data_IF_754714717405
#
_entry.id   IF_754714717405
#
_cell.length_a   1.000
_cell.length_b   1.000
_cell.length_c   1.000
_cell.angle_alpha   90.00
_cell.angle_beta   90.00
_cell.angle_gamma   90.00
#
_symmetry.space_group_name_H-M   'P 1'
#
loop_
_entity.id
_entity.type
_entity.pdbx_description
1 polymer ?
#
# COMPACT_ATOMS: atom_id res chain seq x y z
N UNK A 1 -14.58 20.89 -3.77
CA UNK A 1 -13.26 20.47 -3.15
C UNK A 1 -12.57 21.20 -2.73
N UNK A 2 -12.70 20.87 -0.93
CA UNK A 2 -12.02 21.93 -0.57
C UNK A 2 -10.34 21.46 -0.46
N UNK A 3 -9.73 22.76 -0.61
CA UNK A 3 -8.43 23.15 -0.85
C UNK A 3 -7.16 22.61 0.55
N UNK A 4 -6.75 21.61 0.52
CA UNK A 4 -5.99 21.30 1.84
C UNK A 4 -4.69 22.36 1.80
N UNK A 5 -4.75 23.27 2.62
CA UNK A 5 -3.49 23.74 3.34
C UNK A 5 -3.62 25.42 3.00
N UNK A 6 -4.85 26.05 2.85
CA UNK A 6 -5.02 27.64 2.78
C UNK A 6 -5.36 27.99 4.04
N UNK A 7 -4.34 28.56 4.47
CA UNK A 7 -4.48 29.33 5.92
C UNK A 7 -5.99 30.03 5.94
N UNK A 8 -6.91 30.29 6.60
CA UNK A 8 -8.16 30.66 6.78
C UNK A 8 -7.84 32.52 7.15
N UNK A 9 -6.64 32.51 7.36
CA UNK A 9 -6.38 33.93 7.62
C UNK A 9 -5.59 34.51 6.13
N UNK A 10 -4.66 33.89 5.66
CA UNK A 10 -4.07 34.57 4.33
C UNK A 10 -5.30 34.56 3.12
N UNK A 11 -6.37 33.50 3.26
CA UNK A 11 -7.70 33.69 2.00
C UNK A 11 -7.85 34.94 2.60
N UNK A 12 -8.43 35.43 3.97
CA UNK A 12 -9.38 36.54 4.29
C UNK A 12 -8.63 37.85 4.05
N UNK A 13 -6.68 37.52 3.90
CA UNK A 13 -6.16 38.90 3.88
C UNK A 13 -5.64 39.35 2.46
N UNK A 14 -5.47 37.96 1.64
CA UNK A 14 -5.41 37.74 0.21
C UNK A 14 -6.47 37.72 -0.55
N UNK A 15 -7.51 38.31 -0.17
CA UNK A 15 -8.81 38.27 -1.12
C UNK A 15 -8.87 39.99 -1.20
N UNK A 16 -7.83 41.11 -0.20
CA UNK A 16 -7.94 42.47 0.45
C UNK A 16 -6.82 43.36 -0.75
N UNK A 17 -5.94 42.10 -1.36
CA UNK A 17 -4.92 42.86 -2.43
C UNK A 17 -5.35 42.45 -3.94
N UNK A 18 -5.59 43.86 -4.64
CA UNK A 18 -6.20 43.78 -5.70
C UNK A 18 -4.87 43.43 -7.04
N UNK A 19 -3.66 43.70 -6.59
CA UNK A 19 -2.63 43.23 -7.50
C UNK A 19 -2.29 41.83 -7.35
N UNK A 20 -2.76 41.03 -6.10
CA UNK A 20 -2.47 39.66 -6.72
C UNK A 20 -3.94 38.78 -7.08
N UNK A 21 -4.74 39.46 -6.71
CA UNK A 21 -6.30 39.20 -7.59
C UNK A 21 -6.13 39.24 -8.92
N UNK A 22 -5.42 40.31 -9.49
CA UNK A 22 -5.75 40.76 -11.06
C UNK A 22 -4.22 39.63 -11.61
N UNK A 23 -3.22 39.26 -10.98
CA UNK A 23 -2.39 38.46 -11.16
C UNK A 23 -3.00 36.65 -11.12
N UNK A 24 -3.79 36.43 -10.43
CA UNK A 24 -4.72 35.18 -10.02
C UNK A 24 -6.17 35.24 -11.46
N UNK A 25 -6.08 35.96 -11.71
CA UNK A 25 -7.46 36.74 -13.12
C UNK A 25 -6.59 36.74 -14.19
N UNK A 26 -5.08 36.76 -14.18
CA UNK A 26 -4.12 36.44 -15.35
C UNK A 26 -4.15 35.20 -15.99
N UNK A 27 -3.94 34.51 -14.12
CA UNK A 27 -2.99 33.08 -14.48
C UNK A 27 -4.96 32.29 -15.08
N UNK A 28 -5.79 32.27 -14.39
CA UNK A 28 -6.88 31.58 -14.65
C UNK A 28 -7.35 32.08 -16.06
N UNK A 29 -7.03 33.45 -17.00
CA UNK A 29 -7.36 32.97 -18.38
C UNK A 29 -6.45 32.45 -19.33
N UNK A 30 -5.17 32.24 -18.79
CA UNK A 30 -3.79 31.66 -19.59
C UNK A 30 -4.17 30.22 -18.97
N UNK A 31 -4.66 29.68 -18.08
CA UNK A 31 -5.27 28.01 -17.74
C UNK A 31 -6.20 27.98 -18.73
N UNK A 32 -7.63 28.52 -18.83
CA UNK A 32 -8.55 28.81 -19.75
C UNK A 32 -8.31 28.01 -20.79
N UNK A 33 -7.47 29.19 -21.63
CA UNK A 33 -7.04 29.16 -22.99
C UNK A 33 -6.35 28.14 -23.21
N UNK A 34 -5.26 27.32 -22.70
CA UNK A 34 -4.81 26.48 -22.94
C UNK A 34 -5.58 25.42 -22.77
N UNK A 35 -6.21 25.11 -22.04
CA UNK A 35 -7.40 23.74 -21.26
C UNK A 35 -7.86 23.71 -22.02
N UNK A 36 -8.79 24.89 -22.73
CA UNK A 36 -9.43 25.37 -24.19
C UNK A 36 -8.88 24.56 -25.51
N UNK A 37 -7.55 24.86 -26.26
CA UNK A 37 -6.68 24.64 -26.92
C UNK A 37 -6.78 23.11 -27.04
N UNK A 38 -6.25 22.44 -25.67
CA UNK A 38 -5.95 21.02 -25.40
C UNK A 38 -7.16 19.86 -25.57
N UNK A 39 -8.13 21.09 -24.92
CA UNK A 39 -9.47 20.04 -24.86
C UNK A 39 -9.71 19.79 -26.88
N UNK A 40 -10.05 20.92 -27.60
CA UNK A 40 -10.02 21.42 -29.05
C UNK A 40 -9.42 19.74 -29.20
N UNK A 41 -8.15 19.69 -29.47
CA UNK A 41 -7.54 19.22 -30.00
C UNK A 41 -7.76 17.43 -29.55
N UNK A 42 -8.26 16.98 -28.23
CA UNK A 42 -8.46 15.96 -27.53
C UNK A 42 -9.94 15.78 -28.42
N UNK A 43 -10.87 16.63 -28.60
CA UNK A 43 -12.26 16.46 -29.34
C UNK A 43 -12.00 16.22 -31.13
N UNK A 44 -10.99 16.49 -31.32
CA UNK A 44 -10.10 17.03 -32.86
C UNK A 44 -9.59 15.01 -32.97
N UNK A 45 -9.29 14.60 -31.77
CA UNK A 45 -8.41 12.89 -32.07
C UNK A 45 -7.08 13.34 -32.55
N UNK A 46 -6.34 14.44 -31.88
CA UNK A 46 -5.11 14.64 -32.61
C UNK A 46 -4.40 13.90 -31.94
N UNK A 47 -3.78 12.93 -32.16
CA UNK A 47 -2.34 12.32 -31.43
C UNK A 47 -0.85 12.83 -32.15
N UNK A 48 -0.33 13.42 -32.23
CA UNK A 48 1.07 14.01 -31.99
C UNK A 48 1.84 14.78 -31.28
N UNK A 49 3.07 15.02 -31.06
CA UNK A 49 4.04 15.51 -30.02
C UNK A 49 3.48 17.21 -29.93
N UNK A 50 2.73 17.78 -30.69
CA UNK A 50 2.68 18.95 -30.11
C UNK A 50 1.17 19.02 -29.11
N UNK A 51 0.84 17.65 -29.40
CA UNK A 51 -0.81 17.35 -28.49
C UNK A 51 0.14 17.44 -27.03
N UNK A 52 0.86 15.96 -27.19
CA UNK A 52 1.74 15.80 -25.91
C UNK A 52 2.43 16.95 -25.12
N UNK A 53 3.07 17.97 -25.91
CA UNK A 53 3.80 19.17 -24.74
C UNK A 53 2.30 19.93 -24.78
N UNK A 54 1.23 20.10 -25.58
CA UNK A 54 -0.07 20.59 -24.90
C UNK A 54 -0.15 20.05 -23.37
N UNK A 55 -0.65 19.09 -23.34
CA UNK A 55 -0.83 17.70 -22.06
C UNK A 55 0.22 18.29 -20.88
N UNK A 56 1.75 18.19 -21.55
CA UNK A 56 2.68 18.46 -20.52
C UNK A 56 2.67 19.74 -19.94
N UNK A 57 2.07 20.74 -20.38
CA UNK A 57 1.99 22.41 -20.00
C UNK A 57 0.45 22.29 -19.41
N UNK A 58 -0.09 21.62 -19.62
CA UNK A 58 -1.42 22.02 -18.76
C UNK A 58 -1.34 20.76 -17.49
N UNK A 59 -0.94 19.48 -17.66
CA UNK A 59 -0.90 19.10 -16.62
C UNK A 59 0.10 19.90 -14.96
N UNK A 60 1.42 19.96 -15.64
CA UNK A 60 2.42 21.09 -14.99
C UNK A 60 1.26 22.09 -14.18
N UNK A 61 0.33 22.90 -14.75
CA UNK A 61 -0.39 23.37 -13.98
C UNK A 61 -1.98 22.75 -12.85
N UNK A 62 -2.27 21.91 -13.65
CA UNK A 62 -3.43 20.90 -12.73
C UNK A 62 -3.28 19.97 -12.93
N UNK A 63 -2.60 19.15 -11.86
CA UNK A 63 -2.40 17.51 -12.26
C UNK A 63 -3.59 16.81 -11.60
N UNK A 64 -4.69 17.59 -11.10
CA UNK A 64 -6.00 16.91 -10.82
C UNK A 64 -7.07 16.85 -12.38
N UNK A 65 -6.85 16.97 -13.77
CA UNK A 65 -7.13 17.26 -14.21
C UNK A 65 -6.97 15.97 -14.77
N UNK A 66 -7.91 14.60 -14.62
CA UNK A 66 -8.44 13.46 -14.96
C UNK A 66 -8.08 13.27 -16.38
N UNK A 67 -9.57 13.71 -17.34
CA UNK A 67 -9.20 13.57 -19.03
C UNK A 67 -8.29 13.95 -19.43
N UNK A 68 -6.99 15.04 -19.31
CA UNK A 68 -5.82 15.07 -19.82
C UNK A 68 -5.03 13.88 -19.89
N UNK A 69 -4.67 13.44 -18.27
CA UNK A 69 -4.21 12.13 -18.55
C UNK A 69 -4.51 10.88 -19.13
N UNK A 70 -6.26 11.06 -19.84
CA UNK A 70 -6.14 9.97 -20.62
C UNK A 70 -5.74 10.58 -22.01
N UNK A 71 -5.99 11.12 -22.18
CA UNK A 71 -5.88 11.70 -23.11
C UNK A 71 -4.19 11.68 -23.61
N UNK A 72 -3.74 11.86 -22.68
CA UNK A 72 -2.03 11.90 -22.45
C UNK A 72 -1.60 10.22 -23.07
N UNK A 73 -2.39 9.45 -22.01
CA UNK A 73 -1.88 8.08 -22.46
C UNK A 73 -1.90 7.49 -23.97
N UNK A 74 -3.34 8.08 -24.28
CA UNK A 74 -3.71 8.08 -25.88
C UNK A 74 -2.67 8.17 -26.80
N UNK A 75 -1.88 9.82 -26.95
CA UNK A 75 -1.46 10.51 -27.08
C UNK A 75 0.01 9.00 -27.47
N UNK A 76 0.30 8.88 -25.92
CA UNK A 76 1.57 7.90 -25.91
C UNK A 76 1.58 7.16 -26.74
N UNK A 77 1.08 6.35 -26.59
CA UNK A 77 -0.13 4.69 -26.86
C UNK A 77 0.13 5.06 -28.19
N UNK A 78 -0.32 5.46 -29.54
CA UNK A 78 -0.64 6.03 -30.59
C UNK A 78 0.92 6.55 -31.53
N UNK A 79 1.59 6.75 -30.38
CA UNK A 79 3.07 7.49 -31.16
C UNK A 79 4.38 7.00 -30.85
N UNK A 80 4.19 7.45 -29.43
CA UNK A 80 6.03 6.66 -28.45
C UNK A 80 6.27 5.41 -27.89
N UNK A 81 5.11 5.38 -27.96
CA UNK A 81 5.12 3.71 -27.33
C UNK A 81 4.10 2.30 -28.49
N UNK A 82 3.67 3.09 -30.03
CA UNK A 82 3.53 1.68 -30.61
C UNK A 82 4.11 0.96 -31.20
N UNK A 83 3.96 -0.05 -31.17
CA UNK A 83 4.72 -1.10 -32.33
C UNK A 83 3.96 -1.02 -33.43
N UNK A 84 4.94 0.01 -34.31
CA UNK A 84 4.67 -0.02 -36.08
C UNK A 84 4.93 -1.38 -36.24
N UNK A 85 3.65 -1.66 -36.84
CA UNK A 85 3.69 -3.01 -37.85
C UNK A 85 4.24 -2.38 -39.23
N UNK A 86 5.55 -3.07 -39.16
CA UNK A 86 6.23 -2.61 -40.92
C UNK A 86 4.80 -2.63 -41.84
N UNK A 87 4.71 -1.62 -42.53
CA UNK A 87 4.34 -1.50 -44.23
C UNK A 87 4.66 -2.98 -44.67
N UNK A 88 3.14 -3.58 -44.96
CA UNK A 88 3.28 -4.75 -44.93
C UNK A 88 4.29 -4.66 -46.45
N UNK A 89 4.88 -6.03 -46.68
CA UNK A 89 5.32 -6.78 -47.57
C UNK A 89 4.22 -8.09 -47.96
N UNK A 90 3.12 -7.17 -47.84
CA UNK A 90 1.97 -8.25 -48.88
C UNK A 90 2.50 -8.84 -49.50
N UNK A 91 3.03 -9.87 -49.87
CA UNK A 91 3.86 -10.92 -50.87
C UNK A 91 2.44 -11.25 -51.23
N UNK A 92 1.39 -10.55 -52.34
CA UNK A 92 0.70 -11.18 -53.19
C UNK A 92 0.93 -12.93 -53.85
N UNK A 93 0.04 -13.26 -53.29
CA UNK A 93 0.20 -14.90 -53.46
C UNK A 93 -0.94 -14.76 -55.28
N UNK A 94 0.07 -15.55 -55.81
CA UNK A 94 -0.45 -14.91 -57.36
C UNK A 94 0.29 -14.39 -58.31
N UNK A 95 1.23 -14.18 -58.98
CA UNK A 95 1.73 -14.30 -60.62
C UNK A 95 3.15 -14.57 -61.00
N UNK A 96 2.88 -16.56 -61.32
CA UNK A 96 3.91 -16.46 -61.94
C UNK A 96 3.29 -16.59 -63.28
N UNK A 97 4.47 -15.63 -63.83
CA UNK A 97 4.64 -15.98 -65.61
C UNK A 97 5.77 -14.88 -65.94
N UNK A 98 6.64 -15.25 -66.49
CA UNK A 98 7.70 -14.99 -67.51
C UNK A 98 8.60 -13.32 -67.54
N UNK A 99 9.84 -13.64 -67.45
CA UNK A 99 10.90 -13.28 -68.43
C UNK A 99 11.86 -12.51 -67.33
N UNK A 100 12.85 -12.55 -67.46
CA UNK A 100 14.40 -11.97 -67.59
C UNK A 100 14.63 -11.21 -66.01
N UNK A 101 16.07 -12.04 -65.88
CA UNK A 101 16.90 -11.43 -64.37
C UNK A 101 17.42 -10.02 -65.24
N UNK A 102 17.78 -9.23 -64.26
CA UNK A 102 19.45 -8.75 -64.23
C UNK A 102 19.73 -8.85 -62.70
N UNK A 103 21.03 -8.88 -62.41
CA UNK A 103 21.56 -9.12 -61.26
C UNK A 103 21.58 -7.40 -60.18
N UNK A 104 20.78 -8.29 -59.00
CA UNK A 104 20.40 -7.14 -58.27
C UNK A 104 21.16 -8.25 -56.57
N UNK A 105 22.47 -7.64 -55.92
CA UNK A 105 23.21 -8.01 -54.96
C UNK A 105 22.10 -8.73 -53.92
N UNK A 106 21.76 -9.90 -53.88
CA UNK A 106 20.81 -10.28 -52.45
C UNK A 106 21.60 -10.28 -51.21
N UNK A 107 21.27 -8.78 -50.48
CA UNK A 107 22.00 -9.23 -49.11
C UNK A 107 21.21 -10.42 -48.38
N UNK A 108 21.84 -11.51 -48.41
CA UNK A 108 21.39 -12.53 -47.70
C UNK A 108 21.44 -13.02 -46.20
N UNK A 109 20.45 -11.70 -45.44
CA UNK A 109 20.32 -11.33 -44.16
C UNK A 109 19.22 -12.33 -43.91
N UNK A 110 19.63 -13.36 -43.02
CA UNK A 110 18.83 -13.87 -42.25
C UNK A 110 17.57 -13.14 -41.96
N UNK A 111 16.21 -13.71 -42.19
CA UNK A 111 15.25 -12.68 -42.26
C UNK A 111 14.89 -12.47 -40.44
N UNK A 112 15.46 -13.96 -39.59
CA UNK A 112 15.34 -14.08 -38.33
C UNK A 112 16.16 -12.86 -37.08
N UNK A 113 16.98 -12.56 -37.84
CA UNK A 113 17.91 -11.60 -37.99
C UNK A 113 17.40 -9.94 -37.96
N UNK A 114 17.34 -9.40 -38.73
CA UNK A 114 15.99 -8.36 -38.76
C UNK A 114 15.34 -8.49 -38.30
N UNK A 115 14.49 -9.60 -37.79
CA UNK A 115 13.44 -9.27 -37.01
C UNK A 115 13.81 -9.12 -35.66
N UNK A 116 15.16 -9.60 -35.47
CA UNK A 116 15.84 -9.53 -33.89
C UNK A 116 15.77 -7.91 -33.37
N UNK A 117 16.68 -7.90 -34.81
CA UNK A 117 17.18 -6.65 -34.99
C UNK A 117 16.42 -5.37 -34.55
N UNK A 118 15.19 -5.46 -35.43
CA UNK A 118 14.24 -4.12 -35.74
C UNK A 118 12.95 -4.56 -33.51
N UNK A 119 12.84 -5.85 -33.29
CA UNK A 119 12.65 -5.74 -31.86
C UNK A 119 13.70 -5.11 -30.91
N UNK A 120 14.61 -5.22 -31.16
CA UNK A 120 15.34 -4.43 -29.84
C UNK A 120 15.88 -3.16 -30.37
N UNK A 121 16.07 -2.61 -31.61
CA UNK A 121 15.69 -1.02 -32.06
C UNK A 121 14.34 -0.17 -31.09
N UNK A 122 13.01 -1.12 -31.28
CA UNK A 122 11.74 -0.52 -30.54
C UNK A 122 11.60 -0.79 -29.22
N UNK A 123 12.52 -1.82 -28.74
CA UNK A 123 12.97 -2.02 -26.79
C UNK A 123 13.38 -1.31 -26.58
N UNK A 124 14.47 -0.45 -27.35
CA UNK A 124 15.58 0.40 -26.94
C UNK A 124 14.75 2.29 -26.99
N UNK A 125 14.05 2.26 -28.22
CA UNK A 125 12.99 3.43 -28.21
C UNK A 125 11.99 3.82 -27.01
N UNK A 126 11.36 2.11 -26.95
CA UNK A 126 10.43 2.20 -25.77
C UNK A 126 10.83 2.99 -24.31
N UNK A 127 11.84 2.14 -23.81
CA UNK A 127 12.63 2.06 -23.21
C UNK A 127 12.62 3.67 -22.25
N UNK A 128 13.84 4.21 -23.51
CA UNK A 128 13.40 5.74 -23.84
C UNK A 128 12.54 6.84 -23.12
N UNK A 129 11.47 6.52 -23.92
CA UNK A 129 10.60 7.29 -23.55
C UNK A 129 9.38 6.98 -22.26
N UNK A 130 9.67 5.92 -22.11
CA UNK A 130 8.76 5.35 -20.65
C UNK A 130 9.68 5.58 -19.67
N UNK A 131 11.09 6.08 -19.80
CA UNK A 131 12.33 7.27 -18.88
C UNK A 131 11.95 8.54 -18.90
N UNK A 132 11.60 8.84 -20.06
CA UNK A 132 11.19 10.05 -20.27
C UNK A 132 10.00 10.62 -19.47
N UNK A 133 8.76 9.74 -19.65
CA UNK A 133 7.49 9.88 -19.14
C UNK A 133 7.74 9.73 -17.07
N UNK A 134 8.51 8.84 -17.04
CA UNK A 134 8.71 8.62 -15.48
C UNK A 134 9.41 10.14 -14.80
N UNK A 135 10.24 10.93 -15.66
CA UNK A 135 11.13 11.65 -15.39
C UNK A 135 10.31 13.25 -15.38
N UNK A 136 9.31 13.34 -16.31
CA UNK A 136 8.30 13.99 -16.40
C UNK A 136 7.24 14.34 -15.57
N UNK A 137 6.76 12.85 -14.29
CA UNK A 137 6.01 12.54 -13.43
C UNK A 137 6.95 13.08 -12.03
N UNK A 138 8.13 13.05 -11.75
CA UNK A 138 8.92 12.91 -10.68
C UNK A 138 8.85 14.43 -10.04
N UNK A 139 9.16 15.69 -10.63
CA UNK A 139 8.54 16.81 -10.17
C UNK A 139 7.23 17.00 -9.97
N UNK A 140 6.17 16.59 -10.66
CA UNK A 140 4.64 16.43 -10.28
C UNK A 140 4.65 15.70 -9.14
N UNK A 141 4.86 14.44 -8.98
CA UNK A 141 4.67 13.48 -7.83
C UNK A 141 5.75 14.61 -6.11
N UNK A 142 6.80 15.50 -6.54
CA UNK A 142 7.49 15.92 -5.47
C UNK A 142 6.33 16.91 -4.87
N UNK A 143 5.64 17.50 -6.18
CA UNK A 143 5.07 19.09 -5.46
C UNK A 143 3.24 18.60 -5.52
N UNK A 144 3.04 17.71 -5.61
CA UNK A 144 1.90 17.28 -5.26
C UNK A 144 1.32 15.81 -4.94
N UNK A 145 2.26 15.11 -3.95
CA UNK A 145 2.48 13.43 -3.72
C UNK A 145 0.94 13.22 -2.94
N UNK A 146 0.20 13.75 -3.31
CA UNK A 146 -1.42 13.19 -2.78
C UNK A 146 -2.43 13.24 -3.96
N UNK A 147 -1.82 13.67 -5.05
CA UNK A 147 -2.75 13.40 -6.65
C UNK A 147 -2.75 11.76 -6.97
N UNK A 148 -4.06 11.42 -7.17
CA UNK A 148 -4.37 10.23 -7.44
C UNK A 148 -3.83 10.26 -8.53
N UNK A 149 -3.84 10.93 -9.67
CA UNK A 149 -3.42 10.40 -10.79
C UNK A 149 -2.26 10.81 -11.37
N UNK A 150 -1.37 11.01 -10.75
CA UNK A 150 0.09 10.65 -10.69
C UNK A 150 0.93 9.62 -10.28
N UNK A 151 0.05 8.99 -9.41
CA UNK A 151 0.21 7.54 -9.02
C UNK A 151 -0.13 6.85 -9.86
N UNK A 152 -1.66 7.20 -10.68
CA UNK A 152 -2.12 5.87 -11.48
C UNK A 152 -1.48 6.11 -12.57
N UNK A 153 -0.88 7.17 -13.31
CA UNK A 153 -0.13 7.16 -14.36
C UNK A 153 0.61 6.53 -14.53
N UNK A 154 1.91 7.07 -13.31
CA UNK A 154 2.87 6.41 -12.77
C UNK A 154 2.79 4.97 -12.84
N UNK A 155 1.81 4.15 -12.46
CA UNK A 155 1.44 2.35 -12.10
C UNK A 155 1.36 2.43 -14.11
N UNK A 156 0.48 2.88 -14.76
CA UNK A 156 0.03 2.63 -16.56
C UNK A 156 1.37 2.57 -16.88
N UNK A 157 2.48 3.46 -16.95
CA UNK A 157 3.44 3.39 -17.43
C UNK A 157 4.36 2.80 -17.10
N UNK A 158 4.63 1.93 -15.87
CA UNK A 158 5.28 0.81 -15.52
C UNK A 158 4.77 -0.28 -15.60
N UNK A 159 3.18 -0.60 -16.11
CA UNK A 159 2.46 -1.53 -17.15
C UNK A 159 2.98 -1.76 -18.58
N UNK A 160 3.03 -0.49 -19.24
CA UNK A 160 3.24 -0.41 -20.43
C UNK A 160 4.61 -0.94 -20.27
N UNK A 161 5.37 -0.88 -19.75
CA UNK A 161 6.68 -1.24 -19.76
C UNK A 161 6.74 -2.80 -19.35
N UNK A 162 5.94 -3.43 -18.63
CA UNK A 162 6.06 -4.68 -18.55
C UNK A 162 5.15 -5.51 -20.07
N UNK A 163 4.42 -4.68 -20.57
CA UNK A 163 3.75 -4.99 -21.96
C UNK A 163 4.55 -5.41 -22.72
N UNK A 164 5.52 -3.99 -23.26
CA UNK A 164 6.39 -3.68 -24.44
C UNK A 164 7.31 -4.44 -24.51
N UNK A 165 8.15 -4.48 -23.25
CA UNK A 165 9.44 -4.74 -22.93
C UNK A 165 9.56 -6.23 -23.15
N UNK A 166 11.03 -6.78 -22.88
CA UNK A 166 11.69 -7.77 -22.38
C UNK A 166 11.70 -7.67 -20.92
N UNK A 167 11.40 -8.97 -20.34
CA UNK A 167 11.29 -8.84 -18.73
C UNK A 167 12.14 -9.02 -18.22
N UNK A 168 13.29 -8.77 -18.39
CA UNK A 168 15.04 -8.53 -17.89
C UNK A 168 14.91 -6.56 -18.05
N UNK A 169 14.20 -6.09 -19.32
CA UNK A 169 14.37 -4.49 -18.97
C UNK A 169 13.21 -3.79 -18.27
N UNK A 170 11.85 -4.63 -17.87
CA UNK A 170 10.64 -4.20 -17.65
C UNK A 170 11.40 -4.79 -15.98
N UNK A 171 12.16 -5.51 -15.45
CA UNK A 171 11.95 -5.23 -13.88
C UNK A 171 13.27 -4.38 -13.67
N UNK A 172 13.91 -3.72 -14.06
CA UNK A 172 14.60 -2.50 -14.08
C UNK A 172 13.85 -1.87 -13.65
N UNK A 173 12.82 -0.77 -14.17
CA UNK A 173 11.74 -0.18 -14.05
C UNK A 173 10.90 -0.49 -12.61
N UNK A 174 10.77 -1.79 -12.16
CA UNK A 174 9.94 -1.84 -11.01
C UNK A 174 10.80 -1.83 -9.89
N UNK A 175 12.53 -2.19 -9.89
CA UNK A 175 13.36 -2.11 -9.07
C UNK A 175 13.81 -0.81 -8.83
N UNK A 176 13.63 0.43 -9.96
CA UNK A 176 13.95 2.00 -9.90
C UNK A 176 13.07 2.49 -9.03
N UNK A 177 11.64 2.02 -9.23
CA UNK A 177 10.13 2.36 -8.17
C UNK A 177 10.23 1.66 -7.17
N UNK A 178 10.83 0.85 -6.62
CA UNK A 178 10.46 0.60 -5.43
C UNK A 178 11.76 1.82 -4.41
N UNK A 179 12.78 1.62 -4.61
CA UNK A 179 13.64 3.13 -4.34
C UNK A 179 12.86 4.10 -4.56
N UNK A 180 12.22 4.54 -5.48
CA UNK A 180 11.46 6.15 -5.29
C UNK A 180 10.41 6.27 -4.18
N UNK A 181 9.32 5.44 -4.16
CA UNK A 181 8.47 5.10 -3.35
C UNK A 181 9.13 4.69 -1.34
N UNK A 182 10.11 4.28 -1.40
CA UNK A 182 10.70 4.40 -0.59
C UNK A 182 11.26 5.79 0.05
N UNK A 183 11.87 6.77 -0.93
CA UNK A 183 12.16 7.90 -0.70
C UNK A 183 11.03 8.50 -0.50
N UNK A 184 10.06 8.70 -1.41
CA UNK A 184 8.84 9.39 -0.75
C UNK A 184 7.95 8.76 0.71
N UNK A 185 8.39 7.89 0.76
CA UNK A 185 7.79 7.49 2.54
C UNK A 185 9.30 7.82 3.41
N UNK A 186 9.98 8.44 3.52
CA UNK A 186 11.10 8.78 3.82
C UNK A 186 10.35 10.43 4.19
N UNK A 187 10.18 10.67 3.41
CA UNK A 187 9.33 12.48 3.65
C UNK A 187 8.01 12.80 4.16
N UNK A 188 7.30 11.39 3.94
CA UNK A 188 5.73 11.23 4.63
C UNK A 188 5.15 10.09 4.91
N UNK A 189 5.81 9.09 5.87
CA UNK A 189 5.63 8.13 6.40
C UNK A 189 4.16 8.01 6.39
N UNK A 190 3.35 8.39 6.32
CA UNK A 190 2.01 8.35 6.36
C UNK A 190 1.32 8.77 4.96
N UNK A 191 2.09 9.26 3.88
CA UNK A 191 1.79 8.78 2.88
C UNK A 191 0.79 7.58 2.22
N UNK A 192 -1.17 7.41 2.26
CA UNK A 192 -1.15 6.24 1.91
C UNK A 192 -1.12 5.86 0.52
N UNK A 193 -1.18 6.86 -0.22
CA UNK A 193 -0.71 6.95 -1.89
C UNK A 193 0.93 6.21 -2.44
N UNK A 194 1.66 6.44 -1.45
CA UNK A 194 2.64 5.85 -1.17
C UNK A 194 2.75 4.18 -0.94
N UNK A 195 2.18 4.37 0.51
CA UNK A 195 2.05 2.66 1.02
C UNK A 195 1.23 1.86 0.01
N UNK A 196 0.17 2.18 -0.66
CA UNK A 196 -0.40 1.54 -1.56
C UNK A 196 -0.04 1.20 -2.82
N UNK A 197 0.95 2.50 -3.08
CA UNK A 197 1.64 1.87 -3.83
C UNK A 197 3.09 0.77 -4.42
N UNK A 198 3.89 1.03 -3.23
CA UNK A 198 4.76 -0.03 -3.12
C UNK A 198 4.09 -1.66 -2.72
N UNK A 199 2.86 -1.52 -2.07
CA UNK A 199 2.57 -2.65 -2.14
C UNK A 199 2.22 -3.21 -4.18
N UNK A 200 1.78 -2.22 -5.15
CA UNK A 200 1.80 -3.11 -6.05
C UNK A 200 3.15 -3.04 -6.89
N UNK A 201 4.23 -2.19 -6.85
CA UNK A 201 5.76 -2.24 -7.06
C UNK A 201 5.73 -3.72 -6.56
N UNK A 202 5.74 -4.34 -5.28
CA UNK A 202 5.98 -5.15 -4.53
C UNK A 202 5.34 -6.15 -5.20
N UNK A 203 4.01 -6.58 -5.47
CA UNK A 203 3.55 -7.64 -6.43
C UNK A 203 3.51 -7.64 -7.68
N UNK A 204 3.73 -6.50 -8.31
CA UNK A 204 5.14 -6.67 -9.51
C UNK A 204 6.25 -7.13 -9.72
N UNK A 205 6.83 -7.11 -9.02
CA UNK A 205 8.22 -7.66 -8.78
C UNK A 205 8.45 -9.27 -8.13
N UNK A 206 7.12 -9.49 -8.07
CA UNK A 206 6.96 -10.77 -7.46
C UNK A 206 5.96 -11.95 -8.46
N UNK A 207 5.45 -10.95 -9.47
CA UNK A 207 4.69 -11.60 -10.11
C UNK A 207 5.56 -12.49 -11.13
N UNK A 208 4.99 -13.95 -11.18
CA UNK A 208 5.79 -14.93 -12.15
C UNK A 208 5.51 -14.22 -13.47
N UNK A 209 6.50 -13.83 -14.29
CA UNK A 209 6.22 -13.58 -15.79
C UNK A 209 6.69 -14.94 -17.00
N UNK A 210 5.50 -15.21 -17.59
CA UNK A 210 5.78 -15.69 -19.06
C UNK A 210 7.30 -16.06 -19.88
N UNK A 211 7.68 -16.63 -19.55
CA UNK A 211 9.16 -16.42 -20.51
C UNK A 211 7.77 -16.63 -21.82
N UNK A 212 8.33 -15.82 -22.47
CA UNK A 212 7.62 -15.39 -24.12
C UNK A 212 8.79 -16.03 -25.22
N UNK A 213 9.46 -16.91 -25.10
CA UNK A 213 10.76 -17.31 -25.79
C UNK A 213 10.75 -19.26 -25.90
N UNK A 214 9.69 -19.72 -26.80
CA UNK A 214 10.30 -21.17 -26.87
C UNK A 214 11.53 -21.71 -26.85
N UNK A 215 12.46 -22.25 -25.92
CA UNK A 215 13.42 -22.99 -26.57
C UNK A 215 15.17 -22.33 -25.41
N UNK A 216 14.81 -21.38 -24.76
CA UNK A 216 15.83 -20.66 -23.66
C UNK A 216 15.73 -21.37 -22.07
N UNK A 217 16.13 -22.68 -22.12
CA UNK A 217 16.48 -23.66 -21.35
C UNK A 217 17.82 -23.44 -20.37
N UNK A 218 17.83 -22.35 -19.63
CA UNK A 218 18.64 -21.53 -19.08
C UNK A 218 18.41 -22.41 -17.80
N UNK A 219 18.70 -23.12 -17.58
CA UNK A 219 19.11 -23.48 -16.02
C UNK A 219 19.60 -22.24 -15.04
N UNK A 220 19.17 -20.85 -14.54
CA UNK A 220 19.79 -20.28 -13.83
C UNK A 220 18.66 -19.13 -13.01
N UNK A 221 17.36 -19.90 -12.68
CA UNK A 221 16.55 -18.71 -12.48
C UNK A 221 16.09 -18.68 -10.46
N UNK A 222 17.79 -18.71 -10.11
CA UNK A 222 17.96 -18.29 -8.86
C UNK A 222 17.61 -16.96 -8.23
N UNK A 223 16.98 -16.49 -8.89
CA UNK A 223 17.16 -14.94 -8.24
C UNK A 223 15.10 -14.39 -8.62
N UNK A 224 14.56 -14.81 -9.50
CA UNK A 224 13.03 -14.55 -10.23
C UNK A 224 12.04 -14.83 -9.26
N UNK A 225 12.15 -16.24 -8.33
CA UNK A 225 11.28 -16.24 -7.38
C UNK A 225 11.10 -16.06 -6.13
N UNK A 226 11.97 -15.13 -5.96
CA UNK A 226 12.44 -14.84 -4.70
C UNK A 226 10.82 -13.63 -3.99
N UNK A 227 10.48 -14.29 -3.16
CA UNK A 227 9.58 -13.53 -2.18
C UNK A 227 9.98 -12.21 -1.62
N UNK A 228 9.56 -11.18 -1.64
CA UNK A 228 9.53 -10.03 -0.79
C UNK A 228 9.49 -9.77 0.60
N UNK A 229 8.99 -10.97 0.98
CA UNK A 229 8.25 -10.37 2.51
C UNK A 229 8.97 -10.26 3.72
N UNK A 230 9.94 -11.07 3.46
CA UNK A 230 11.33 -10.68 4.08
C UNK A 230 11.93 -9.18 4.42
N UNK A 231 12.35 -8.51 3.45
CA UNK A 231 12.56 -7.60 3.18
C UNK A 231 11.44 -6.67 3.45
N UNK A 232 10.18 -6.71 3.06
CA UNK A 232 8.85 -5.75 3.34
C UNK A 232 8.52 -5.82 5.04
N UNK A 233 8.63 -6.72 5.75
CA UNK A 233 8.94 -7.23 7.13
C UNK A 233 9.78 -6.34 7.93
N UNK A 234 11.28 -6.19 7.69
CA UNK A 234 12.44 -5.21 7.88
C UNK A 234 12.11 -4.21 7.09
N UNK A 235 11.56 -3.85 6.61
CA UNK A 235 11.31 -2.88 5.97
C UNK A 235 9.86 -1.86 7.19
N UNK A 236 8.65 -2.59 7.30
CA UNK A 236 8.43 -2.27 8.12
C UNK A 236 8.94 -2.32 9.97
N UNK A 237 9.24 -2.97 9.99
CA UNK A 237 10.40 -3.16 11.35
C UNK A 237 11.26 -1.47 11.14
N UNK A 238 11.72 -1.68 10.62
CA UNK A 238 12.84 -0.13 10.58
C UNK A 238 11.38 1.37 10.21
N UNK A 239 10.82 0.93 10.22
CA UNK A 239 9.50 1.91 9.88
C UNK A 239 9.15 2.23 11.53
N UNK A 240 8.75 1.52 12.43
CA UNK A 240 7.57 1.51 13.24
C UNK A 240 9.02 1.33 14.50
N UNK A 241 10.50 0.98 14.30
CA UNK A 241 11.55 1.54 15.47
C UNK A 241 12.26 2.98 15.20
N UNK A 242 11.48 3.40 14.05
CA UNK A 242 12.86 4.75 13.45
C UNK A 242 11.94 5.88 14.33
N UNK A 243 12.64 6.95 14.13
CA UNK A 243 11.94 8.37 14.63
C UNK A 243 11.08 8.79 14.46
N UNK A 244 9.98 8.19 14.93
CA UNK A 244 8.35 8.79 14.91
C UNK A 244 7.20 7.39 14.29
N UNK A 245 8.14 6.36 14.23
CA UNK A 245 7.51 5.32 13.82
C UNK A 245 6.49 4.51 14.69
N UNK A 246 6.51 5.17 16.55
CA UNK A 246 5.04 4.74 17.23
C UNK A 246 4.15 5.21 16.59
N UNK A 247 4.06 6.18 16.28
CA UNK A 247 2.92 7.08 15.10
C UNK A 247 2.54 6.67 13.95
N UNK A 248 3.26 5.93 13.70
CA UNK A 248 3.14 5.63 11.88
C UNK A 248 2.25 4.06 12.10
N UNK A 249 1.13 4.59 12.26
CA UNK A 249 -0.08 3.51 11.69
C UNK A 249 -0.68 2.95 10.56
N UNK A 250 0.64 3.62 9.06
CA UNK A 250 0.29 2.89 8.26
C UNK A 250 1.44 1.76 8.34
N UNK A 251 2.66 1.98 8.80
CA UNK A 251 3.76 0.76 9.00
C UNK A 251 3.09 -0.17 9.44
N UNK A 252 2.21 -0.07 10.95
CA UNK A 252 1.83 -0.91 11.89
C UNK A 252 0.65 -1.73 11.23
N UNK A 253 -0.11 -1.01 10.08
CA UNK A 253 -1.30 -1.77 9.22
C UNK A 253 -0.57 -2.22 8.12
N UNK A 254 0.96 -2.33 7.76
CA UNK A 254 1.41 -3.27 6.57
C UNK A 254 2.13 -4.32 7.47
N UNK A 255 2.54 -3.94 8.24
CA UNK A 255 3.12 -5.09 9.34
C UNK A 255 1.90 -6.06 9.69
N UNK A 256 0.98 -5.93 9.96
CA UNK A 256 -0.33 -6.53 9.73
C UNK A 256 -0.46 -7.62 8.98
N UNK A 257 -0.45 -7.23 7.94
CA UNK A 257 -0.44 -7.53 6.54
C UNK A 257 0.34 -8.34 5.54
N UNK A 258 1.71 -8.69 6.28
CA UNK A 258 2.92 -8.74 5.87
C UNK A 258 3.00 -10.57 7.02
N UNK A 259 2.88 -10.13 8.15
CA UNK A 259 3.14 -11.23 9.11
C UNK A 259 2.81 -12.65 8.87
N UNK A 260 1.12 -12.73 8.30
CA UNK A 260 0.84 -14.23 8.08
C UNK A 260 1.72 -14.50 6.90
N UNK A 261 1.83 -13.80 5.95
CA UNK A 261 2.69 -14.46 4.92
C UNK A 261 4.07 -14.51 5.35
N UNK A 262 4.83 -14.17 6.04
CA UNK A 262 6.06 -13.79 6.49
C UNK A 262 6.26 -15.71 7.41
N UNK A 263 5.32 -16.18 8.20
CA UNK A 263 5.10 -16.85 9.06
C UNK A 263 4.42 -17.94 8.19
N UNK A 264 3.67 -18.06 7.18
CA UNK A 264 3.93 -19.59 6.14
C UNK A 264 5.14 -19.68 5.23
N UNK A 265 5.64 -18.80 4.59
CA UNK A 265 6.95 -18.83 3.81
C UNK A 265 8.12 -18.84 4.91
N UNK A 266 7.69 -18.76 5.89
CA UNK A 266 8.96 -19.26 7.05
C UNK A 266 8.95 -20.89 7.20
N UNK A 267 7.57 -20.97 7.52
CA UNK A 267 7.01 -23.04 7.62
C UNK A 267 6.97 -22.82 9.44
N UNK A 268 7.08 -21.18 9.83
CA UNK A 268 6.89 -21.77 11.26
C UNK A 268 6.03 -22.44 11.88
N UNK A 269 6.59 -23.20 12.84
CA UNK A 269 5.31 -24.46 13.83
C UNK A 269 4.47 -23.62 14.53
N UNK A 270 4.38 -24.58 15.83
CA UNK A 270 3.39 -24.06 16.75
C UNK A 270 4.64 -23.02 17.67
N UNK A 271 5.54 -23.76 18.26
CA UNK A 271 6.28 -22.74 18.90
C UNK A 271 6.68 -21.15 18.47
N UNK A 272 7.65 -21.33 17.37
CA UNK A 272 7.60 -20.07 16.46
C UNK A 272 6.67 -19.10 16.30
N UNK A 273 5.72 -19.66 16.59
CA UNK A 273 4.33 -19.22 16.52
C UNK A 273 4.50 -18.09 17.50
N UNK A 274 4.37 -18.76 18.68
CA UNK A 274 4.24 -18.13 20.18
C UNK A 274 5.33 -17.25 20.48
N UNK A 275 6.43 -17.78 20.36
CA UNK A 275 7.29 -17.12 20.49
C UNK A 275 7.33 -15.25 19.62
N UNK A 276 7.00 -15.84 18.18
CA UNK A 276 6.71 -14.50 17.68
C UNK A 276 5.57 -13.27 18.02
N UNK A 277 4.69 -14.28 18.73
CA UNK A 277 3.57 -13.26 19.32
C UNK A 277 4.36 -12.48 20.40
N UNK A 278 4.70 -13.80 21.07
CA UNK A 278 5.44 -12.45 22.43
C UNK A 278 6.05 -11.51 21.92
N UNK A 279 7.58 -11.62 21.13
CA UNK A 279 8.35 -10.89 20.83
C UNK A 279 7.60 -8.76 20.29
N UNK A 280 6.33 -9.64 19.33
CA UNK A 280 5.16 -8.85 19.41
C UNK A 280 5.18 -7.99 19.91
N UNK A 281 4.14 -8.25 21.05
CA UNK A 281 3.62 -8.14 22.48
C UNK A 281 4.68 -7.34 23.23
N UNK A 282 5.96 -7.99 23.18
CA UNK A 282 6.66 -6.83 24.28
C UNK A 282 7.31 -5.96 23.26
N UNK A 283 7.44 -5.82 21.85
CA UNK A 283 7.66 -4.62 21.21
C UNK A 283 6.90 -3.39 21.00
N UNK A 284 5.28 -4.02 21.45
CA UNK A 284 4.38 -3.24 21.79
C UNK A 284 4.43 -2.70 23.15
N UNK A 285 4.52 -3.02 24.15
CA UNK A 285 4.68 -3.07 25.71
C UNK A 285 5.64 -2.27 26.21
N UNK A 286 6.87 -2.32 25.64
CA UNK A 286 8.20 -1.18 25.19
C UNK A 286 7.09 0.41 24.87
N UNK A 287 6.94 0.20 23.26
CA UNK A 287 6.42 1.15 22.86
C UNK A 287 5.20 1.84 24.00
N UNK A 288 4.34 1.68 24.45
CA UNK A 288 3.26 2.29 24.50
C UNK A 288 3.09 2.24 25.87
N UNK A 289 4.56 1.72 27.16
CA UNK A 289 5.25 2.39 28.02
C UNK A 289 5.87 3.55 27.90
N UNK A 290 5.78 3.84 26.76
CA UNK A 290 7.12 5.58 26.08
C UNK A 290 5.71 6.26 25.77
N UNK A 291 5.01 5.60 24.90
CA UNK A 291 4.06 6.67 25.09
C UNK A 291 2.23 6.57 24.72
N UNK A 292 1.50 5.96 25.79
CA UNK A 292 0.81 5.31 26.06
C UNK A 292 -0.64 6.09 25.16
N UNK A 293 -0.81 7.39 24.87
CA UNK A 293 -1.38 8.31 24.39
C UNK A 293 -1.75 8.10 22.67
N UNK A 294 -0.36 7.24 22.35
CA UNK A 294 -0.57 7.07 20.60
C UNK A 294 -1.66 6.10 20.37
N UNK A 295 -2.49 6.23 19.62
CA UNK A 295 -3.37 5.56 18.82
C UNK A 295 -3.00 4.41 18.38
N UNK A 296 -2.25 4.98 17.50
CA UNK A 296 -1.51 3.59 16.50
C UNK A 296 -1.02 2.53 17.30
N UNK A 297 -0.55 2.25 18.29
CA UNK A 297 -0.09 0.99 19.42
C UNK A 297 -1.42 0.26 19.25
N UNK A 298 -1.99 0.70 19.95
CA UNK A 298 -3.12 0.50 20.98
C UNK A 298 -4.13 -0.15 19.05
N UNK A 299 -4.22 0.15 17.94
CA UNK A 299 -4.93 -0.54 17.18
C UNK A 299 -4.29 -1.85 16.69
N UNK A 300 -2.53 -1.30 16.53
CA UNK A 300 -2.07 -3.08 16.54
C UNK A 300 -1.98 -3.69 17.49
N UNK A 301 -1.65 -3.37 19.07
CA UNK A 301 -2.30 -4.12 20.02
C UNK A 301 -3.41 -4.96 20.14
N UNK A 302 -4.74 -4.11 19.83
CA UNK A 302 -5.87 -4.77 20.01
C UNK A 302 -6.28 -5.64 18.85
N UNK A 303 -5.37 -5.69 17.26
CA UNK A 303 -5.08 -6.52 16.40
C UNK A 303 -4.71 -8.19 16.78
N UNK A 304 -3.34 -7.96 17.49
CA UNK A 304 -2.37 -8.87 17.92
C UNK A 304 -3.75 -9.84 19.21
N UNK A 305 -4.19 -9.21 20.08
CA UNK A 305 -5.44 -9.66 20.76
C UNK A 305 -6.27 -10.67 20.68
N UNK A 306 -7.24 -9.72 19.84
CA UNK A 306 -8.23 -10.05 18.74
C UNK A 306 -8.08 -11.45 17.89
N UNK A 307 -7.11 -10.91 16.74
CA UNK A 307 -6.79 -12.41 16.03
C UNK A 307 -6.61 -12.92 16.45
N UNK A 308 -5.52 -13.50 17.28
CA UNK A 308 -5.26 -14.89 18.13
C UNK A 308 -6.43 -15.11 19.42
N UNK A 309 -7.12 -14.29 19.75
CA UNK A 309 -8.01 -14.82 21.20
C UNK A 309 -9.77 -15.07 20.27
N UNK A 310 -10.51 -14.19 19.38
CA UNK A 310 -11.60 -14.28 18.66
C UNK A 310 -11.00 -15.66 17.24
N UNK A 311 -10.71 -16.37 17.67
CA UNK A 311 -10.87 -17.57 16.51
C UNK A 311 -12.15 -18.29 16.30
N UNK A 312 -12.72 -18.41 15.30
CA UNK A 312 -14.14 -19.19 14.97
C UNK A 312 -14.14 -19.58 14.32
N UNK A 313 -12.92 -20.12 13.73
CA UNK A 313 -12.62 -21.11 12.81
C UNK A 313 -11.41 -21.22 13.18
N UNK A 314 -10.41 -23.03 12.88
CA UNK A 314 -9.23 -22.93 12.45
C UNK A 314 -8.89 -22.11 11.35
N UNK A 315 -9.22 -21.98 10.33
CA UNK A 315 -9.13 -20.82 9.24
C UNK A 315 -9.38 -19.98 8.66
N UNK A 316 -8.91 -19.11 9.97
CA UNK A 316 -8.64 -17.62 9.92
C UNK A 316 -7.28 -17.50 9.29
N UNK A 317 -6.77 -16.76 8.43
CA UNK A 317 -5.60 -16.74 8.07
C UNK A 317 -4.98 -15.33 8.65
N UNK A 318 -5.33 -14.81 9.38
CA UNK A 318 -4.92 -13.44 10.19
C UNK A 318 -4.00 -13.36 11.17
N UNK A 319 -4.55 -14.75 12.13
CA UNK A 319 -3.77 -15.03 13.20
C UNK A 319 -2.36 -15.67 13.17
N UNK A 320 -1.40 -15.01 14.45
CA UNK A 320 0.24 -15.42 14.29
C UNK A 320 -0.41 -16.83 14.92
N UNK A 321 -1.22 -16.90 15.98
CA UNK A 321 -1.29 -18.37 16.58
C UNK A 321 -2.83 -18.87 16.39
N UNK A 322 -2.75 -19.38 15.38
CA UNK A 322 -4.05 -19.82 14.68
C UNK A 322 -4.78 -21.05 15.75
N UNK A 323 -3.13 -22.01 16.52
CA UNK A 323 -3.55 -23.37 16.80
C UNK A 323 -3.50 -22.92 18.29
N UNK A 324 -3.57 -21.82 18.82
CA UNK A 324 -3.30 -21.62 20.50
C UNK A 324 -4.36 -22.13 21.15
N UNK A 325 -4.28 -23.29 22.54
CA UNK A 325 -5.34 -23.47 23.20
C UNK A 325 -6.10 -22.55 23.94
N UNK A 326 -7.65 -22.59 24.88
CA UNK A 326 -8.47 -22.03 24.85
C UNK A 326 -7.41 -21.56 26.51
N UNK A 327 -6.57 -22.69 27.14
CA UNK A 327 -6.26 -22.24 28.17
C UNK A 327 -4.92 -21.27 28.00
N UNK A 328 -4.03 -21.17 27.25
CA UNK A 328 -3.12 -19.87 27.10
C UNK A 328 -3.49 -19.15 26.17
N UNK A 329 -5.13 -18.77 25.51
CA UNK A 329 -5.69 -17.65 25.06
C UNK A 329 -5.94 -16.88 26.65
N UNK A 330 -6.50 -17.67 27.94
CA UNK A 330 -6.78 -17.26 29.00
C UNK A 330 -5.60 -16.73 29.85
N UNK A 331 -4.58 -17.39 29.79
CA UNK A 331 -3.10 -17.05 30.31
C UNK A 331 -2.62 -15.69 29.95
N UNK A 332 -2.95 -15.68 28.31
CA UNK A 332 -2.32 -14.12 27.94
C UNK A 332 -3.33 -13.11 27.96
N UNK A 333 -4.13 -13.36 28.03
CA UNK A 333 -5.24 -12.68 28.28
C UNK A 333 -5.63 -11.99 29.90
N UNK A 334 -4.95 -12.73 31.04
CA UNK A 334 -5.02 -12.30 32.20
C UNK A 334 -3.40 -11.54 32.40
N UNK A 335 -2.04 -12.39 31.70
CA UNK A 335 -1.10 -11.77 31.77
C UNK A 335 -1.14 -10.08 31.20
N UNK A 336 -1.51 -9.69 30.06
CA UNK A 336 -1.95 -8.33 29.18
C UNK A 336 -2.89 -7.55 29.98
N UNK A 337 -3.92 -7.98 30.84
CA UNK A 337 -4.60 -6.98 31.71
C UNK A 337 -4.15 -6.67 32.97
N UNK A 338 -3.20 -7.68 33.78
CA UNK A 338 -1.80 -7.02 34.62
C UNK A 338 -1.43 -6.25 34.20
N UNK A 339 -0.78 -6.00 33.12
CA UNK A 339 0.16 -4.95 32.82
C UNK A 339 -0.54 -4.04 32.52
N UNK A 340 -1.51 -3.96 31.76
CA UNK A 340 -2.12 -2.90 31.11
C UNK A 340 -2.65 -2.10 32.88
N UNK A 341 -3.17 -3.23 34.02
CA UNK A 341 -3.48 -2.47 35.17
C UNK A 341 -2.55 -1.66 36.07
N UNK A 342 -0.87 -2.22 36.16
CA UNK A 342 0.21 -1.85 36.60
C UNK A 342 0.36 -0.35 35.92
N UNK A 343 -0.26 -0.41 34.03
CA UNK A 343 0.18 0.79 33.44
C UNK A 343 -0.64 2.37 33.74
N UNK A 344 -2.11 1.23 34.04
CA UNK A 344 -3.13 2.42 34.83
C UNK A 344 -2.81 3.40 35.68
N UNK A 345 -1.85 2.74 36.65
CA UNK A 345 -1.64 3.28 37.84
C UNK A 345 -0.52 4.62 37.67
N UNK A 346 0.03 4.37 36.58
CA UNK A 346 1.09 5.37 36.48
C UNK A 346 0.59 6.65 34.83
N UNK A 347 -0.77 6.14 34.18
CA UNK A 347 -1.25 6.58 33.14
C UNK A 347 -2.42 6.61 33.61
N UNK A 348 -3.37 7.04 34.54
CA UNK A 348 -4.65 7.08 35.04
C UNK A 348 -5.51 7.46 34.16
N UNK A 349 -5.27 8.68 33.87
CA UNK A 349 -6.25 9.23 32.32
C UNK A 349 -5.86 9.31 30.80
N UNK A 350 -5.49 7.67 31.06
CA UNK A 350 -4.70 7.34 29.77
C UNK A 350 -6.03 6.52 29.30
N UNK A 351 -7.01 7.04 28.03
CA UNK A 351 -8.32 6.71 27.78
C UNK A 351 -8.40 5.15 26.96
N UNK A 352 -7.13 5.31 26.37
CA UNK A 352 -6.45 3.63 25.48
C UNK A 352 -6.10 2.17 26.63
N UNK A 353 -5.30 2.85 27.72
CA UNK A 353 -5.08 1.89 28.40
C UNK A 353 -6.67 1.59 29.10
N UNK A 354 -7.26 2.35 29.41
CA UNK A 354 -9.22 2.30 30.39
C UNK A 354 -9.62 1.09 29.05
N UNK A 355 -9.97 2.15 27.78
CA UNK A 355 -10.26 0.79 26.83
C UNK A 355 -9.87 -0.17 26.43
N UNK A 356 -8.37 -0.49 26.53
CA UNK A 356 -8.39 -2.06 26.11
C UNK A 356 -8.83 -2.75 27.36
N UNK A 357 -8.18 -2.62 28.88
CA UNK A 357 -8.79 -3.49 30.03
C UNK A 357 -10.72 -3.46 29.78
N UNK A 358 -11.23 -2.71 29.53
CA UNK A 358 -12.74 -2.62 29.14
C UNK A 358 -12.98 -3.93 28.31
N UNK A 359 -12.26 -3.49 27.34
CA UNK A 359 -12.72 -4.48 26.07
C UNK A 359 -11.71 -6.15 26.48
N UNK A 360 -11.02 -6.37 27.05
CA UNK A 360 -10.12 -7.50 27.24
C UNK A 360 -10.52 -8.16 28.58
N UNK A 361 -11.21 -7.57 29.90
CA UNK A 361 -11.33 -8.33 30.50
C UNK A 361 -13.05 -8.47 30.34
N UNK A 362 -13.47 -8.14 29.17
CA UNK A 362 -15.02 -8.40 28.61
C UNK A 362 -14.42 -9.62 27.49
N UNK A 363 -13.66 -9.65 26.83
CA UNK A 363 -12.67 -10.74 26.06
C UNK A 363 -13.02 -11.82 26.47
N UNK A 364 -12.13 -11.93 27.67
CA UNK A 364 -11.60 -12.81 29.16
C UNK A 364 -12.74 -13.63 29.59
N UNK A 365 -13.57 -13.03 30.21
CA UNK A 365 -15.11 -13.90 30.14
C UNK A 365 -15.44 -14.22 28.94
N UNK A 366 -15.60 -13.98 28.24
CA UNK A 366 -15.96 -14.92 26.43
C UNK A 366 -15.15 -15.55 26.17
N UNK A 367 -13.94 -15.57 26.21
CA UNK A 367 -13.46 -17.06 25.94
C UNK A 367 -13.21 -18.11 27.14
N UNK A 368 -13.56 -17.62 28.47
CA UNK A 368 -13.79 -18.23 29.60
C UNK A 368 -14.93 -19.53 28.88
N UNK A 369 -16.11 -18.66 28.34
CA UNK A 369 -17.54 -19.69 28.00
C UNK A 369 -17.19 -20.44 26.49
N UNK A 370 -16.36 -20.35 25.98
CA UNK A 370 -15.62 -21.25 24.47
C UNK A 370 -15.21 -22.51 25.44
N UNK A 371 -15.40 -23.50 24.27
CA UNK A 371 -15.91 -24.81 24.25
C UNK A 371 -14.08 -25.49 24.20
N UNK A 372 -13.77 -26.07 26.04
CA UNK A 372 -12.36 -26.85 26.04
C UNK A 372 -12.11 -27.62 25.14
N UNK A 373 -10.83 -27.51 24.85
CA UNK A 373 -9.73 -28.35 24.20
C UNK A 373 -10.12 -29.69 24.31
N UNK A 374 -10.42 -30.56 23.25
CA UNK A 374 -10.66 -31.71 23.52
C UNK A 374 -8.98 -32.61 23.75
N UNK A 375 -7.73 -32.10 23.02
CA UNK A 375 -6.48 -32.45 23.28
C UNK A 375 -5.78 -32.34 24.73
N UNK A 376 -6.47 -31.28 25.57
CA UNK A 376 -5.59 -30.73 26.92
C UNK A 376 -6.73 -31.34 28.02
N UNK A 377 -6.46 -32.24 28.57
CA UNK A 377 -7.69 -32.77 29.66
C UNK A 377 -7.16 -31.48 30.84
N UNK A 378 -8.12 -31.18 31.80
CA UNK A 378 -7.64 -30.64 32.99
C UNK A 378 -6.01 -30.19 33.49
N UNK A 379 -5.70 -29.36 32.70
CA UNK A 379 -4.34 -27.79 33.20
C UNK A 379 -4.74 -27.14 33.74
N UNK A 380 -4.78 -26.92 35.19
CA UNK A 380 -4.71 -25.84 36.39
C UNK A 380 -4.90 -25.02 35.42
N UNK A 381 -6.47 -24.53 35.28
CA UNK A 381 -7.23 -23.37 35.50
C UNK A 381 -7.79 -23.06 36.88
N UNK A 382 -6.60 -21.70 36.92
CA UNK A 382 -6.70 -21.42 37.86
C UNK A 382 -8.34 -21.29 38.49
N UNK A 383 -9.19 -21.98 39.60
CA UNK A 383 -10.51 -21.63 39.92
C UNK A 383 -11.14 -20.31 39.66
N UNK A 384 -11.81 -20.10 38.79
CA UNK A 384 -12.81 -18.77 38.36
C UNK A 384 -13.99 -18.27 39.65
N UNK A 385 -13.59 -17.97 40.75
CA UNK A 385 -15.14 -18.21 41.56
C UNK A 385 -16.19 -16.63 41.49
N UNK A 386 -17.21 -16.73 42.46
CA UNK A 386 -18.17 -15.88 41.87
C UNK A 386 -17.26 -14.21 42.12
N UNK A 387 -16.80 -14.36 43.13
CA UNK A 387 -15.89 -13.23 43.37
C UNK A 387 -15.13 -12.66 42.70
N UNK A 388 -14.60 -13.53 41.69
CA UNK A 388 -13.61 -12.95 40.22
C UNK A 388 -14.54 -12.48 39.13
N UNK A 389 -15.65 -12.77 39.24
CA UNK A 389 -16.95 -12.41 38.64
C UNK A 389 -17.40 -10.94 39.18
N UNK A 390 -17.34 -10.86 40.05
CA UNK A 390 -17.55 -9.55 40.57
C UNK A 390 -16.94 -8.49 40.64
N UNK A 391 -15.58 -8.88 40.94
CA UNK A 391 -14.62 -7.68 40.66
C UNK A 391 -14.42 -7.49 39.18
N UNK A 392 -14.28 -8.19 38.40
CA UNK A 392 -14.08 -8.02 37.22
C UNK A 392 -15.38 -6.87 36.58
N UNK A 393 -16.38 -7.41 37.01
CA UNK A 393 -17.55 -6.64 36.28
C UNK A 393 -17.45 -4.90 37.49
N UNK A 394 -17.10 -5.11 38.81
CA UNK A 394 -16.94 -3.78 39.11
C UNK A 394 -15.66 -2.81 38.56
N UNK A 395 -14.84 -3.71 38.42
CA UNK A 395 -13.64 -2.79 37.74
C UNK A 395 -14.01 -2.68 36.40
N UNK A 396 -14.91 -3.19 35.06
CA UNK A 396 -15.35 -2.64 33.77
C UNK A 396 -15.94 -1.68 34.41
N UNK A 397 -17.20 -1.73 35.27
CA UNK A 397 -17.90 -0.49 35.29
C UNK A 397 -17.33 0.81 35.65
N UNK A 398 -16.05 0.71 36.70
CA UNK A 398 -15.45 1.68 37.26
C UNK A 398 -14.63 2.61 36.10
N UNK A 399 -13.90 1.69 35.18
CA UNK A 399 -13.42 2.34 34.24
C UNK A 399 -14.25 2.43 32.82
N UNK A 400 -15.34 2.23 32.48
CA UNK A 400 -16.11 2.73 31.73
C UNK A 400 -16.93 4.16 32.10
N UNK A 401 -16.89 4.37 33.26
CA UNK A 401 -17.64 5.67 33.89
C UNK A 401 -16.29 6.39 34.03
N UNK A 402 -15.47 6.32 34.43
CA UNK A 402 -13.74 7.11 34.16
C UNK A 402 -13.84 7.36 32.72
N UNK A 403 -14.05 6.55 31.68
CA UNK A 403 -14.22 7.06 30.51
C UNK A 403 -15.30 7.76 29.80
N UNK A 404 -16.11 7.95 30.08
CA UNK A 404 -17.95 8.94 30.31
C UNK A 404 -17.11 10.22 30.55
N UNK A 405 -16.05 10.53 31.74
CA UNK A 405 -15.46 11.72 31.96
C UNK A 405 -14.41 12.28 31.68
N UNK A 406 -13.68 11.29 30.86
CA UNK A 406 -12.29 12.06 30.04
C UNK A 406 -12.64 12.11 28.69
N UNK A 407 -13.18 11.28 28.00
CA UNK A 407 -13.64 11.14 26.56
C UNK A 407 -14.93 11.63 26.02
N UNK A 408 -15.62 12.87 26.27
CA UNK A 408 -16.63 13.24 26.36
C UNK A 408 -17.55 13.16 24.51
N UNK A 409 -16.56 13.05 23.84
CA UNK A 409 -16.90 12.74 22.24
C UNK A 409 -17.58 11.17 22.24
N UNK A 410 -17.08 10.63 22.87
CA UNK A 410 -17.68 9.16 22.47
C UNK A 410 -18.20 8.67 24.06
N UNK A 411 -18.59 9.29 24.81
CA UNK A 411 -19.40 8.95 25.98
C UNK A 411 -21.18 7.91 25.57
N UNK A 412 -21.30 8.55 24.62
CA UNK A 412 -22.94 7.44 24.46
C UNK A 412 -22.38 5.74 23.75
N UNK A 413 -21.14 5.93 23.26
CA UNK A 413 -20.78 4.06 23.43
C UNK A 413 -20.44 3.79 24.64
N UNK A 414 -19.88 4.43 25.39
CA UNK A 414 -19.48 4.12 27.12
C UNK A 414 -20.83 3.89 27.66
N UNK A 415 -21.55 4.69 27.74
CA UNK A 415 -23.13 4.40 27.94
C UNK A 415 -23.61 2.84 27.33
N UNK A 416 -23.07 3.20 26.73
CA UNK A 416 -24.54 1.75 25.78
C UNK A 416 -23.45 0.41 26.52
N UNK A 417 -22.15 -0.06 26.21
CA UNK A 417 -21.69 -0.81 27.01
C UNK A 417 -22.07 -0.93 28.46
N UNK A 418 -21.61 0.06 29.37
CA UNK A 418 -22.50 0.05 30.89
C UNK A 418 -23.83 -0.54 30.94
N UNK A 419 -24.49 -0.07 30.09
CA UNK A 419 -26.06 -0.82 30.18
C UNK A 419 -25.92 -1.83 29.84
N UNK A 420 -25.20 -2.45 28.74
CA UNK A 420 -25.11 -4.09 28.74
C UNK A 420 -24.44 -4.89 29.50
N UNK A 421 -23.98 -4.08 30.67
CA UNK A 421 -23.35 -5.24 32.06
C UNK A 421 -24.20 -4.77 33.09
N UNK A 422 -25.23 -4.03 33.40
CA UNK A 422 -26.29 -4.41 33.61
C UNK A 422 -27.53 -5.09 33.27
N UNK A 423 -27.90 -5.51 31.97
CA UNK A 423 -28.56 -5.98 31.64
C UNK A 423 -27.77 -7.47 31.32
#
# INVERSE_FOLDING_TARGET
MASHGISRSEYATQSRDEHRREKELKKIGEYNQLAGTVEERRLAREYNLEALEGTTRLLKLNPEHYTIWNYRREILQRTLLSKHSLPGIALPAASISTLTCPEVNETDQDPEEVTRSLCAAYASKATLHLKEELAFLLPLLSSFPKCYWIWNHRLWTLQCATEILPADKADIFWQEELGLVGLMLRRDARNFHGWMYRRFVISNIESPRQKNVPGNEVENSSSRDASLVEQEFAYTTKMVQGVGGMSNYSAWHNRSKLIPRLLSERKYGRQERMDFLEDELELLKRNISTNPHDQSLWFYHRWLIYSNTITPNRDTPDAITPFMSRGTKLLMLAAEIDTLQDLLEAHAECKYILKALVEYVGLLQRVRRDPEDPENGEQDEEEWTEDDEERTWEDRRTWLEKLISIDPMRKGRYQEILKGLED
#
